data_IF_603695301636
#
_entry.id   IF_603695301636
#
_cell.length_a   1.000
_cell.length_b   1.000
_cell.length_c   1.000
_cell.angle_alpha   90.00
_cell.angle_beta   90.00
_cell.angle_gamma   90.00
#
_symmetry.space_group_name_H-M   'P 1'
#
loop_
_entity.id
_entity.type
_entity.pdbx_description
1 polymer ?
#
# COMPACT_ATOMS: atom_id res chain seq x y z
N UNK A 1 -18.15 -35.70 -25.56
CA UNK A 1 -16.81 -34.62 -24.76
C UNK A 1 -17.10 -32.77 -25.45
N UNK A 2 -18.73 -32.15 -25.58
CA UNK A 2 -19.20 -30.83 -25.60
C UNK A 2 -19.93 -30.26 -24.63
N UNK A 3 -20.21 -31.30 -23.69
CA UNK A 3 -20.87 -30.59 -22.04
C UNK A 3 -20.08 -30.32 -21.09
N UNK A 4 -18.87 -30.90 -21.26
CA UNK A 4 -17.84 -30.44 -20.38
C UNK A 4 -17.56 -29.46 -20.25
N UNK A 5 -17.07 -28.14 -21.23
CA UNK A 5 -16.46 -27.40 -21.82
C UNK A 5 -17.28 -26.43 -21.77
N UNK A 6 -18.88 -26.41 -21.67
CA UNK A 6 -19.68 -25.25 -21.35
C UNK A 6 -19.59 -25.30 -20.07
N UNK A 7 -19.25 -26.28 -18.97
CA UNK A 7 -20.09 -26.00 -17.44
C UNK A 7 -18.40 -25.56 -17.20
N UNK A 8 -17.88 -25.74 -17.65
CA UNK A 8 -16.17 -25.32 -17.24
C UNK A 8 -16.55 -23.54 -17.90
N UNK A 9 -16.58 -23.34 -18.76
CA UNK A 9 -16.89 -21.74 -19.00
C UNK A 9 -17.66 -21.20 -18.25
N UNK A 10 -19.01 -21.85 -17.89
CA UNK A 10 -19.85 -20.82 -17.10
C UNK A 10 -19.74 -20.75 -15.80
N UNK A 11 -18.50 -21.63 -15.15
CA UNK A 11 -17.68 -21.97 -13.75
C UNK A 11 -16.83 -20.59 -13.71
N UNK A 12 -16.42 -20.15 -15.21
CA UNK A 12 -15.34 -19.15 -15.37
C UNK A 12 -15.96 -17.67 -15.66
N UNK A 13 -17.18 -17.74 -16.22
CA UNK A 13 -17.81 -16.41 -16.51
C UNK A 13 -18.66 -15.79 -15.24
N UNK A 14 -18.90 -17.02 -14.08
CA UNK A 14 -19.56 -16.77 -12.50
C UNK A 14 -18.56 -16.21 -11.84
N UNK A 15 -17.12 -15.43 -12.28
CA UNK A 15 -16.72 -14.61 -11.13
C UNK A 15 -17.97 -13.39 -10.72
N UNK A 16 -17.99 -13.60 -9.31
CA UNK A 16 -19.26 -13.38 -9.21
C UNK A 16 -18.78 -11.26 -8.98
N UNK A 17 -19.68 -10.59 -9.49
CA UNK A 17 -19.74 -9.33 -9.40
C UNK A 17 -19.67 -8.71 -8.25
N UNK A 18 -20.01 -9.71 -7.44
CA UNK A 18 -20.05 -9.27 -5.66
C UNK A 18 -18.38 -9.62 -5.22
N UNK A 19 -17.51 -10.23 -5.89
CA UNK A 19 -16.00 -10.50 -5.10
C UNK A 19 -15.52 -9.44 -5.83
N UNK A 20 -15.91 -8.85 -6.60
CA UNK A 20 -15.26 -7.40 -7.24
C UNK A 20 -15.77 -5.96 -6.57
N UNK A 21 -16.87 -6.02 -6.10
CA UNK A 21 -17.34 -5.43 -4.76
C UNK A 21 -16.38 -5.43 -3.73
N UNK A 22 -15.80 -6.11 -2.87
CA UNK A 22 -15.36 -6.55 -1.68
C UNK A 22 -13.80 -6.42 -2.09
N UNK A 23 -13.37 -7.12 -3.28
CA UNK A 23 -11.97 -6.64 -3.41
C UNK A 23 -11.11 -5.08 -3.72
N UNK A 24 -12.62 -4.57 -4.18
CA UNK A 24 -12.21 -3.30 -4.37
C UNK A 24 -12.33 -2.64 -3.07
N UNK A 25 -13.26 -2.73 -2.13
CA UNK A 25 -13.09 -1.75 -0.91
C UNK A 25 -12.37 -2.52 -0.04
N UNK A 26 -11.84 -3.24 0.10
CA UNK A 26 -10.50 -4.15 1.19
C UNK A 26 -9.36 -3.26 0.48
N UNK A 27 -9.27 -3.00 -1.05
CA UNK A 27 -7.91 -2.75 -1.59
C UNK A 27 -7.99 -1.20 -1.44
N UNK A 28 -9.26 -0.31 -1.17
CA UNK A 28 -9.62 0.91 -0.45
C UNK A 28 -9.33 1.25 0.64
N UNK A 29 -9.38 0.16 1.57
CA UNK A 29 -9.48 0.23 3.11
C UNK A 29 -7.74 0.06 3.39
N UNK A 30 -7.05 -0.58 2.70
CA UNK A 30 -5.64 -0.87 2.31
C UNK A 30 -4.82 -0.07 1.75
N UNK A 31 -5.15 0.89 0.97
CA UNK A 31 -4.72 2.02 0.48
C UNK A 31 -4.76 3.07 1.61
N UNK A 32 -5.66 3.20 2.62
CA UNK A 32 -6.03 4.09 3.38
C UNK A 32 -5.23 3.74 4.49
N UNK A 33 -5.33 2.72 5.03
CA UNK A 33 -3.90 2.42 5.99
C UNK A 33 -2.83 2.51 5.56
N UNK A 34 -2.31 2.19 4.82
CA UNK A 34 -0.85 2.65 3.93
C UNK A 34 -0.41 3.84 4.10
N UNK A 35 -1.51 4.74 3.21
CA UNK A 35 -0.99 6.48 3.76
C UNK A 35 -1.38 6.97 5.10
N UNK A 36 -2.08 6.28 6.06
CA UNK A 36 -2.15 7.16 7.26
C UNK A 36 -0.99 6.40 7.90
N UNK A 37 -0.57 5.23 7.81
CA UNK A 37 0.48 4.93 8.18
C UNK A 37 1.67 5.48 8.60
N UNK A 38 1.87 5.48 6.62
CA UNK A 38 2.85 6.56 6.49
C UNK A 38 3.28 7.46 6.78
N UNK A 39 2.34 8.72 6.74
CA UNK A 39 2.27 9.98 7.15
C UNK A 39 2.68 9.76 8.82
N UNK A 40 2.35 8.60 9.50
CA UNK A 40 2.22 9.10 10.90
C UNK A 40 4.38 8.56 11.18
N UNK A 41 4.23 7.88 10.39
CA UNK A 41 5.96 7.40 10.03
C UNK A 41 6.66 8.31 9.76
N UNK A 42 5.99 9.13 8.96
CA UNK A 42 6.94 10.28 8.31
C UNK A 42 6.90 11.53 9.09
N UNK A 43 6.07 11.97 9.92
CA UNK A 43 5.70 12.28 11.27
C UNK A 43 6.57 12.49 12.42
N UNK A 44 6.82 11.52 12.50
CA UNK A 44 7.50 10.79 13.78
C UNK A 44 9.50 10.92 13.61
N UNK A 45 9.43 10.49 11.64
CA UNK A 45 10.95 10.93 11.41
C UNK A 45 11.03 12.51 11.78
N UNK A 46 9.79 13.32 11.24
CA UNK A 46 9.82 14.63 11.25
C UNK A 46 10.22 15.54 12.92
N UNK A 47 9.68 14.63 13.80
CA UNK A 47 10.19 15.11 15.30
C UNK A 47 11.12 14.63 15.81
N UNK A 48 11.98 13.34 15.38
CA UNK A 48 13.57 12.97 15.69
C UNK A 48 14.60 13.82 14.93
N UNK A 49 13.86 14.44 13.25
CA UNK A 49 14.87 15.37 12.67
C UNK A 49 14.61 16.80 13.40
N UNK A 50 13.66 17.57 13.87
CA UNK A 50 13.99 18.26 14.89
C UNK A 50 14.39 18.50 16.21
N UNK A 51 14.61 17.57 16.96
CA UNK A 51 15.19 17.19 18.04
C UNK A 51 16.28 16.69 17.56
N UNK A 52 17.32 15.91 16.85
CA UNK A 52 18.67 16.28 16.48
C UNK A 52 19.23 17.50 15.57
N UNK A 53 18.71 18.14 15.24
CA UNK A 53 18.90 19.79 15.14
C UNK A 53 19.07 20.36 16.31
N UNK A 54 18.61 20.62 17.55
CA UNK A 54 18.35 20.87 18.71
C UNK A 54 20.01 20.03 19.19
N UNK A 55 19.90 19.06 19.47
CA UNK A 55 21.32 18.19 20.02
C UNK A 55 22.42 18.22 19.23
N UNK A 56 22.05 18.58 17.58
CA UNK A 56 23.29 18.68 16.83
C UNK A 56 24.50 17.66 16.56
N UNK A 57 22.90 16.45 16.87
CA UNK A 57 23.87 15.11 16.56
C UNK A 57 23.51 14.70 15.29
N UNK A 58 24.74 14.09 14.48
CA UNK A 58 24.62 13.87 12.54
C UNK A 58 24.14 12.81 12.76
N UNK A 59 24.42 12.00 13.68
CA UNK A 59 23.64 10.18 13.29
C UNK A 59 22.33 10.71 13.33
N UNK A 60 21.65 10.97 14.53
CA UNK A 60 20.41 11.07 14.67
C UNK A 60 19.90 11.91 13.43
N UNK A 61 20.31 12.80 12.79
CA UNK A 61 19.82 13.42 11.71
C UNK A 61 19.30 12.39 10.81
N UNK A 62 20.56 11.40 10.50
CA UNK A 62 20.79 10.70 9.63
C UNK A 62 19.25 9.55 9.74
N UNK A 63 19.38 9.07 10.43
CA UNK A 63 18.27 8.47 11.27
C UNK A 63 16.95 8.54 10.67
N UNK A 64 16.47 10.06 11.33
CA UNK A 64 15.57 10.70 11.57
C UNK A 64 15.25 10.68 10.17
N UNK A 65 15.79 10.68 8.76
CA UNK A 65 15.96 11.16 7.20
C UNK A 65 15.39 9.71 6.61
N UNK A 66 16.16 8.69 7.30
CA UNK A 66 15.93 7.29 6.63
C UNK A 66 14.47 6.96 7.50
N UNK A 67 13.78 7.11 8.68
CA UNK A 67 12.66 7.34 8.96
C UNK A 67 11.43 7.79 8.19
N UNK A 68 11.64 9.09 7.98
CA UNK A 68 10.79 9.78 6.97
C UNK A 68 10.90 9.32 5.70
N UNK A 69 12.08 8.53 4.53
CA UNK A 69 11.56 8.17 3.61
C UNK A 69 11.11 6.76 3.64
N UNK A 70 10.90 5.79 4.80
CA UNK A 70 10.35 4.74 4.91
C UNK A 70 8.94 5.32 5.31
N UNK A 71 8.34 5.97 5.94
CA UNK A 71 7.08 6.94 5.63
C UNK A 71 6.56 7.35 4.17
N UNK A 72 7.55 7.50 3.55
CA UNK A 72 6.80 8.04 2.03
C UNK A 72 6.89 6.69 1.31
N UNK A 73 7.64 5.58 1.54
CA UNK A 73 7.97 4.47 0.89
C UNK A 73 6.61 3.69 1.28
N UNK A 74 6.23 3.59 2.38
CA UNK A 74 5.06 3.00 2.89
C UNK A 74 3.64 3.19 1.75
N UNK A 75 3.41 5.21 1.94
CA UNK A 75 2.02 5.79 1.57
C UNK A 75 2.70 5.47 0.23
N UNK A 76 3.78 5.52 -0.20
CA UNK A 76 3.43 5.09 -2.11
C UNK A 76 3.47 3.37 -2.63
N UNK A 77 3.29 2.42 -1.42
CA UNK A 77 3.50 1.53 -1.49
C UNK A 77 2.13 0.57 -2.25
N UNK A 78 0.43 1.54 -2.10
CA UNK A 78 0.12 0.95 -2.88
C UNK A 78 0.21 1.25 -4.35
N UNK A 79 0.45 2.62 -4.66
CA UNK A 79 0.68 2.62 -6.15
C UNK A 79 1.76 1.80 -6.48
N UNK A 80 2.41 1.64 -6.21
CA UNK A 80 3.87 0.89 -6.49
C UNK A 80 2.97 -0.40 -6.94
N UNK A 81 2.25 -0.90 -6.33
CA UNK A 81 1.49 -2.46 -6.40
C UNK A 81 0.50 -1.79 -7.70
N UNK A 82 -0.23 -1.02 -7.57
CA UNK A 82 -1.44 -0.60 -8.86
C UNK A 82 -0.22 -0.91 -10.01
N UNK A 83 0.83 0.05 -10.15
CA UNK A 83 2.04 0.06 -11.29
C UNK A 83 2.42 -1.52 -11.89
N UNK A 84 3.02 -2.98 -10.51
CA UNK A 84 3.18 -3.84 -10.81
C UNK A 84 2.09 -4.85 -11.49
N UNK A 85 0.93 -4.49 -11.27
CA UNK A 85 0.21 -5.46 -11.25
C UNK A 85 -1.24 -4.61 -11.72
N UNK A 86 -1.20 -3.82 -13.24
CA UNK A 86 -2.40 -3.03 -13.06
C UNK A 86 -3.53 -4.09 -13.55
N UNK A 87 -4.14 -5.35 -13.63
CA UNK A 87 -4.89 -6.39 -13.71
C UNK A 87 -6.07 -6.66 -12.76
N UNK A 88 -4.95 -6.90 -11.29
CA UNK A 88 -5.73 -6.33 -10.18
C UNK A 88 -6.51 -5.38 -9.71
N UNK A 89 -6.72 -4.71 -10.37
CA UNK A 89 -7.46 -3.54 -9.77
C UNK A 89 -8.09 -3.09 -10.69
#
# INVERSE_FOLDING_TARGET
>A
MFKLYGMIQVFLDEVPSQITSATSQAFKLLKFICIFAGAVVAIIGGIQLGTSMASQDPSSRQKAIFVILGGVLIAAAPYIVQLLIPEAF
#
